data_IF_027352739607
#
_entry.id   IF_027352739607
#
_cell.length_a   1.000
_cell.length_b   1.000
_cell.length_c   1.000
_cell.angle_alpha   90.00
_cell.angle_beta   90.00
_cell.angle_gamma   90.00
#
_symmetry.space_group_name_H-M   'P 1'
#
loop_
_entity.id
_entity.type
_entity.pdbx_description
1 polymer ?
#
# COMPACT_ATOMS: atom_id res chain seq x y z
N UNK A 1 11.72 17.57 5.01
CA UNK A 1 12.78 17.60 4.67
C UNK A 1 13.96 16.76 4.99
N UNK A 2 14.66 16.31 4.48
CA UNK A 2 15.39 15.19 4.98
C UNK A 2 16.66 15.78 5.47
N UNK A 3 17.32 16.15 6.72
CA UNK A 3 18.46 16.28 6.98
C UNK A 3 20.08 15.56 7.17
N UNK A 4 20.23 14.31 6.61
CA UNK A 4 21.21 13.33 5.97
C UNK A 4 21.57 13.74 4.46
N UNK A 5 22.88 12.94 4.44
CA UNK A 5 23.45 13.15 2.78
C UNK A 5 24.06 11.71 2.57
N UNK A 6 24.65 11.33 1.73
CA UNK A 6 25.19 10.37 1.47
C UNK A 6 26.95 10.49 1.65
N UNK A 7 26.99 12.23 1.74
CA UNK A 7 28.06 12.62 1.62
C UNK A 7 28.55 13.28 3.30
N UNK A 8 29.82 13.89 4.13
CA UNK A 8 30.12 14.22 4.53
C UNK A 8 29.56 16.05 4.29
N UNK A 9 28.93 16.61 5.65
CA UNK A 9 28.07 17.83 5.23
C UNK A 9 28.55 18.46 6.23
N UNK A 10 29.53 19.60 6.10
CA UNK A 10 29.37 20.46 6.82
C UNK A 10 28.58 21.39 7.20
N UNK A 11 27.65 21.96 6.57
CA UNK A 11 26.34 22.60 7.32
C UNK A 11 25.15 22.25 6.49
N UNK A 12 24.01 22.23 6.83
CA UNK A 12 22.61 22.44 5.87
C UNK A 12 21.90 23.15 6.89
N UNK A 13 21.16 23.86 5.63
CA UNK A 13 20.20 24.94 6.31
C UNK A 13 19.17 24.80 5.76
N UNK A 14 18.08 25.00 6.09
CA UNK A 14 16.77 24.60 5.50
C UNK A 14 15.86 26.49 6.10
N UNK A 15 15.33 27.06 4.97
CA UNK A 15 14.61 28.05 5.40
C UNK A 15 13.44 27.84 4.89
N UNK A 16 12.00 28.58 5.67
CA UNK A 16 10.95 28.60 5.47
C UNK A 16 10.26 29.92 5.96
N UNK A 17 9.72 30.69 4.85
CA UNK A 17 8.77 31.83 5.20
C UNK A 17 6.97 32.29 5.09
N UNK A 18 6.27 32.33 6.15
CA UNK A 18 5.17 31.89 6.31
C UNK A 18 4.25 33.20 6.35
N UNK A 19 3.24 33.44 6.01
CA UNK A 19 2.29 34.65 6.23
C UNK A 19 2.23 35.12 7.86
N UNK A 20 1.75 36.15 8.25
CA UNK A 20 1.56 36.10 9.97
C UNK A 20 0.96 35.50 10.25
N UNK A 21 0.28 35.45 9.79
CA UNK A 21 -1.47 34.81 10.15
C UNK A 21 -1.65 33.23 10.18
N UNK A 22 -0.50 33.02 9.45
CA UNK A 22 -0.46 31.04 9.39
C UNK A 22 0.43 31.02 10.90
N UNK A 23 -0.52 29.78 11.43
CA UNK A 23 0.52 29.11 12.56
C UNK A 23 1.07 27.53 11.43
N UNK A 24 2.63 27.82 12.11
CA UNK A 24 3.12 26.50 11.87
C UNK A 24 3.82 25.67 13.04
N UNK A 25 3.21 24.24 12.67
CA UNK A 25 4.02 23.44 13.82
C UNK A 25 5.01 22.32 12.91
N UNK A 26 6.25 22.30 13.70
CA UNK A 26 7.48 21.26 13.02
C UNK A 26 7.70 20.40 14.22
N UNK A 27 8.33 19.41 13.39
CA UNK A 27 9.11 18.39 14.24
C UNK A 27 10.48 17.92 13.84
N UNK A 28 11.48 17.57 14.81
CA UNK A 28 12.26 17.18 13.99
C UNK A 28 12.49 15.66 14.92
N UNK A 29 13.01 14.89 13.78
CA UNK A 29 13.25 13.18 14.31
C UNK A 29 14.46 12.77 13.85
N UNK A 30 15.11 11.69 14.72
CA UNK A 30 16.21 10.99 14.62
C UNK A 30 17.44 12.12 14.81
N UNK A 31 17.02 13.10 15.47
CA UNK A 31 18.28 13.68 15.88
C UNK A 31 18.21 15.12 16.17
N UNK A 32 18.93 16.38 16.28
CA UNK A 32 18.71 17.30 16.80
C UNK A 32 18.80 18.38 15.62
N UNK A 33 18.05 19.48 15.17
CA UNK A 33 18.67 20.66 15.13
C UNK A 33 18.66 22.15 15.65
N UNK A 34 19.44 22.80 15.50
CA UNK A 34 18.78 24.30 15.76
C UNK A 34 18.22 25.05 15.20
N UNK A 35 17.32 25.13 15.70
CA UNK A 35 16.21 26.62 15.44
C UNK A 35 15.89 27.57 15.32
N UNK A 36 15.68 28.78 14.79
CA UNK A 36 15.16 29.83 14.88
C UNK A 36 14.12 30.56 14.74
N UNK A 37 13.46 31.37 14.84
CA UNK A 37 12.14 32.44 14.56
C UNK A 37 12.21 33.53 13.86
N UNK A 38 12.08 34.31 12.89
CA UNK A 38 12.33 36.09 13.16
C UNK A 38 11.23 35.74 12.03
N UNK A 39 11.00 37.70 12.63
CA UNK A 39 9.93 38.42 12.04
C UNK A 39 10.84 39.53 10.90
N UNK A 40 10.33 39.11 9.26
CA UNK A 40 11.19 39.63 8.33
C UNK A 40 9.89 40.05 7.03
N UNK A 41 9.98 41.37 6.72
CA UNK A 41 8.58 41.68 5.66
C UNK A 41 7.42 41.64 6.07
N UNK A 42 6.84 41.43 6.99
CA UNK A 42 5.78 41.26 7.50
C UNK A 42 5.55 39.65 7.67
N UNK A 43 6.41 38.76 7.62
CA UNK A 43 6.40 37.49 7.43
C UNK A 43 6.98 36.63 8.52
N UNK A 44 6.47 35.55 8.85
CA UNK A 44 7.75 34.74 10.39
C UNK A 44 8.68 33.99 9.25
N UNK A 45 9.80 34.32 9.36
CA UNK A 45 10.79 33.57 8.42
C UNK A 45 11.46 32.61 9.87
N UNK A 46 11.37 31.21 9.67
CA UNK A 46 11.66 29.88 10.33
C UNK A 46 13.19 29.54 9.73
N UNK A 47 14.11 29.11 10.89
CA UNK A 47 15.11 28.50 9.96
C UNK A 47 15.62 27.41 10.85
N UNK A 48 15.84 26.36 9.70
CA UNK A 48 16.48 24.87 10.67
C UNK A 48 17.91 24.89 10.54
N UNK A 49 19.10 24.25 11.16
CA UNK A 49 20.13 24.11 10.50
C UNK A 49 20.85 23.08 11.37
N UNK A 50 21.61 22.12 10.75
CA UNK A 50 22.26 21.24 11.55
C UNK A 50 23.24 21.36 10.84
N UNK A 51 24.92 20.87 11.41
CA UNK A 51 26.21 21.24 11.46
C UNK A 51 27.06 19.73 11.24
N UNK A 52 28.00 19.16 10.49
CA UNK A 52 29.18 18.69 11.02
C UNK A 52 28.32 17.09 10.58
N UNK A 53 27.67 17.11 9.68
CA UNK A 53 26.39 15.81 9.44
C UNK A 53 27.46 14.75 9.26
N UNK A 54 28.05 13.67 9.90
CA UNK A 54 28.74 12.39 8.83
C UNK A 54 27.76 11.47 8.14
N UNK A 55 28.26 10.92 6.90
CA UNK A 55 27.31 10.38 5.80
C UNK A 55 26.37 9.34 6.23
N UNK A 56 25.23 8.94 5.90
CA UNK A 56 24.55 8.58 6.11
C UNK A 56 24.67 7.02 5.28
N UNK A 57 24.79 6.06 5.36
CA UNK A 57 24.91 4.51 4.53
C UNK A 57 23.90 3.89 4.90
N UNK A 58 23.21 3.46 3.31
CA UNK A 58 22.21 2.76 3.76
C UNK A 58 22.55 1.29 3.93
N UNK A 59 21.95 0.53 4.79
CA UNK A 59 22.44 -0.78 5.07
C UNK A 59 21.82 -2.14 4.28
N UNK A 60 21.64 -2.61 4.18
CA UNK A 60 21.04 -4.17 3.68
C UNK A 60 19.90 -4.59 4.53
N UNK A 61 18.68 -4.64 3.46
CA UNK A 61 17.42 -4.74 4.78
C UNK A 61 16.82 -4.00 5.38
N UNK A 62 17.82 -2.86 5.66
CA UNK A 62 17.32 -1.76 6.74
C UNK A 62 15.60 -0.83 6.43
N UNK A 63 15.06 -0.56 7.23
CA UNK A 63 14.01 0.63 7.15
C UNK A 63 14.36 1.36 6.25
N UNK A 64 13.06 2.48 5.81
CA UNK A 64 13.05 3.24 4.58
C UNK A 64 14.09 4.48 5.38
N UNK A 65 14.96 4.92 4.78
CA UNK A 65 15.86 6.52 5.20
C UNK A 65 14.91 7.43 5.86
N UNK A 66 13.75 7.56 5.08
CA UNK A 66 12.83 8.51 6.16
C UNK A 66 12.90 7.67 7.58
N UNK A 67 12.92 6.70 7.77
CA UNK A 67 12.73 6.37 9.40
C UNK A 67 13.52 6.28 10.33
N UNK A 68 14.68 6.16 9.51
CA UNK A 68 16.24 6.10 10.00
C UNK A 68 17.16 7.36 10.22
N UNK A 69 16.68 7.98 9.54
CA UNK A 69 18.01 8.91 9.21
C UNK A 69 17.06 10.67 9.43
N UNK A 70 17.96 11.65 10.02
CA UNK A 70 17.34 13.18 10.22
C UNK A 70 16.62 13.66 9.68
N UNK A 71 15.48 13.80 9.75
CA UNK A 71 14.60 14.53 8.96
C UNK A 71 13.55 15.39 10.17
N UNK A 72 12.80 16.84 9.25
CA UNK A 72 12.24 17.69 9.70
C UNK A 72 10.79 17.30 9.08
N UNK A 73 9.91 17.39 9.66
CA UNK A 73 8.66 17.39 8.99
C UNK A 73 7.97 18.76 9.97
N UNK A 74 6.95 19.56 9.10
CA UNK A 74 6.36 20.50 8.86
C UNK A 74 5.09 20.81 8.71
N UNK A 75 4.52 21.55 9.14
CA UNK A 75 2.84 21.24 8.89
C UNK A 75 2.03 22.44 9.09
N UNK A 76 1.37 23.27 8.43
CA UNK A 76 0.77 24.37 9.06
C UNK A 76 -1.03 23.72 8.93
N UNK A 77 -1.47 22.59 9.19
CA UNK A 77 -2.49 21.58 9.23
C UNK A 77 -2.57 21.88 10.96
N UNK A 78 -3.47 22.15 11.60
CA UNK A 78 -3.59 22.34 12.76
C UNK A 78 -3.71 20.89 13.22
N UNK A 79 -4.68 20.00 13.27
CA UNK A 79 -4.93 18.46 13.57
C UNK A 79 -5.12 17.68 12.40
N UNK A 80 -4.75 16.48 12.71
CA UNK A 80 -5.43 15.00 11.37
C UNK A 80 -6.84 15.28 10.85
N UNK A 81 -7.38 15.59 12.66
CA UNK A 81 -8.96 15.76 11.90
C UNK A 81 -9.13 17.06 10.88
N UNK A 82 -8.41 17.87 11.02
CA UNK A 82 -8.63 18.83 9.96
C UNK A 82 -8.38 18.16 8.57
N UNK A 83 -7.63 17.21 8.81
CA UNK A 83 -6.84 17.06 7.16
C UNK A 83 -8.05 15.68 6.84
N UNK A 84 -8.30 14.84 7.64
CA UNK A 84 -9.43 13.72 7.04
C UNK A 84 -10.79 14.54 6.76
N UNK A 85 -11.22 15.84 7.43
CA UNK A 85 -12.17 16.44 6.80
C UNK A 85 -12.19 16.97 5.09
N UNK A 86 -10.86 17.84 5.46
CA UNK A 86 -10.45 17.91 3.87
C UNK A 86 -10.34 16.64 3.13
N UNK A 87 -9.87 15.96 3.64
CA UNK A 87 -9.91 14.78 2.24
C UNK A 87 -10.91 13.95 2.20
N UNK A 88 -12.32 13.73 3.12
CA UNK A 88 -12.97 13.44 2.44
C UNK A 88 -13.79 14.24 1.43
N UNK A 89 -14.23 16.25 2.01
CA UNK A 89 -14.78 17.33 1.47
C UNK A 89 -14.00 17.05 -0.31
N UNK A 90 -13.14 16.76 -0.61
CA UNK A 90 -12.17 17.07 -1.74
C UNK A 90 -13.00 15.87 -2.85
N UNK A 91 -13.27 14.88 -2.42
CA UNK A 91 -13.49 13.77 -2.67
C UNK A 91 -15.32 13.47 -3.34
N UNK A 92 -16.12 14.17 -1.87
CA UNK A 92 -17.59 13.90 -2.10
C UNK A 92 -17.69 15.23 -3.41
N UNK A 93 -17.09 16.11 -3.34
CA UNK A 93 -17.73 17.39 -3.80
C UNK A 93 -17.16 17.21 -5.33
N UNK A 94 -16.15 16.59 -5.53
CA UNK A 94 -15.73 15.75 -6.98
C UNK A 94 -16.61 14.93 -7.43
N UNK A 95 -17.16 14.20 -6.68
CA UNK A 95 -18.12 13.16 -6.68
C UNK A 95 -17.44 11.79 -7.59
N UNK A 96 -16.01 11.82 -7.10
CA UNK A 96 -15.70 10.67 -6.77
C UNK A 96 -16.40 9.23 -6.94
N UNK A 97 -17.13 8.99 -5.61
CA UNK A 97 -18.04 7.74 -5.45
C UNK A 97 -19.18 7.58 -6.05
N UNK A 98 -19.93 8.93 -6.91
CA UNK A 98 -20.95 8.71 -7.95
C UNK A 98 -21.37 7.08 -8.35
N UNK A 99 -22.60 7.10 -7.58
CA UNK A 99 -23.31 5.51 -8.07
C UNK A 99 -22.99 5.32 -9.79
N UNK A 100 -22.93 4.11 -10.36
CA UNK A 100 -22.86 4.06 -11.50
C UNK A 100 -24.16 2.95 -12.27
N UNK A 101 -24.95 3.00 -12.99
CA UNK A 101 -25.99 1.64 -13.15
C UNK A 101 -24.86 0.13 -13.22
N UNK A 102 -24.41 0.13 -13.83
CA UNK A 102 -23.75 -0.92 -14.82
C UNK A 102 -22.63 -1.53 -13.56
N UNK A 103 -22.52 -0.49 -12.91
CA UNK A 103 -21.12 -1.15 -11.51
C UNK A 103 -22.34 -1.54 -10.63
N UNK A 104 -23.83 -0.80 -10.64
CA UNK A 104 -24.26 -1.80 -9.58
C UNK A 104 -24.79 -2.82 -9.76
N UNK A 105 -24.89 -3.22 -10.79
CA UNK A 105 -25.50 -4.86 -11.27
C UNK A 105 -24.18 -5.63 -10.97
N UNK A 106 -22.95 -4.99 -11.27
CA UNK A 106 -21.98 -6.07 -10.94
C UNK A 106 -21.86 -6.11 -9.30
N UNK A 107 -22.24 -5.15 -8.88
CA UNK A 107 -21.78 -4.85 -7.25
C UNK A 107 -23.03 -6.27 -6.33
N UNK A 108 -24.28 -6.22 -7.22
CA UNK A 108 -25.70 -7.38 -6.74
C UNK A 108 -25.20 -8.44 -7.58
N UNK A 109 -24.18 -9.03 -8.76
CA UNK A 109 -24.10 -10.18 -8.79
C UNK A 109 -23.17 -10.52 -8.02
N UNK A 110 -21.97 -9.78 -7.40
CA UNK A 110 -20.86 -10.77 -7.14
C UNK A 110 -21.44 -10.82 -5.25
N UNK A 111 -22.49 -9.86 -4.82
CA UNK A 111 -22.81 -10.27 -3.61
C UNK A 111 -23.79 -11.18 -3.09
N UNK A 112 -24.01 -11.80 -4.30
CA UNK A 112 -25.55 -12.54 -4.62
C UNK A 112 -25.49 -14.00 -3.96
N UNK A 113 -25.78 -14.39 -2.63
CA UNK A 113 -25.26 -15.68 -2.26
C UNK A 113 -24.14 -15.35 -0.71
N UNK A 114 -24.01 -14.44 -1.03
CA UNK A 114 -23.05 -13.88 -0.07
C UNK A 114 -23.67 -13.42 2.00
N UNK A 115 -23.45 -14.98 2.74
CA UNK A 115 -24.11 -14.43 3.64
C UNK A 115 -23.80 -13.50 5.20
N UNK A 116 -22.36 -13.40 4.86
CA UNK A 116 -21.27 -12.27 6.42
C UNK A 116 -21.26 -10.79 5.75
N UNK A 117 -21.10 -10.13 6.28
CA UNK A 117 -20.40 -8.60 5.79
C UNK A 117 -19.17 -8.84 5.22
N UNK A 118 -18.00 -10.09 5.65
CA UNK A 118 -17.16 -10.57 5.40
C UNK A 118 -16.62 -11.04 3.91
N UNK A 119 -18.12 -11.51 3.61
CA UNK A 119 -17.57 -12.25 2.45
C UNK A 119 -18.24 -11.31 1.43
N UNK A 120 -18.96 -10.59 1.83
CA UNK A 120 -19.47 -9.36 0.74
C UNK A 120 -18.14 -8.56 0.55
N UNK A 121 -17.74 -7.91 1.49
CA UNK A 121 -16.17 -7.05 1.61
C UNK A 121 -15.55 -7.64 0.82
N UNK A 122 -14.67 -9.16 0.84
CA UNK A 122 -14.05 -9.97 0.49
C UNK A 122 -14.15 -10.39 -0.87
N UNK A 123 -15.29 -10.28 -1.50
CA UNK A 123 -15.59 -10.17 -3.29
C UNK A 123 -15.54 -9.34 -3.83
N UNK A 124 -16.10 -7.84 -2.70
CA UNK A 124 -15.94 -6.74 -3.73
C UNK A 124 -14.49 -6.50 -3.95
N UNK A 125 -13.55 -6.23 -2.63
CA UNK A 125 -12.11 -6.52 -2.57
C UNK A 125 -11.59 -7.11 -3.79
N UNK A 126 -11.83 -8.45 -3.82
CA UNK A 126 -10.80 -8.77 -4.97
C UNK A 126 -11.18 -8.68 -6.27
N UNK A 127 -12.48 -8.71 -6.58
CA UNK A 127 -12.86 -8.37 -8.05
C UNK A 127 -12.24 -6.68 -8.27
N UNK A 128 -12.04 -5.85 -7.30
CA UNK A 128 -11.51 -4.80 -7.69
C UNK A 128 -9.87 -5.00 -7.95
N UNK A 129 -9.42 -5.80 -6.93
CA UNK A 129 -7.77 -5.97 -7.26
C UNK A 129 -7.40 -6.91 -8.23
N UNK A 130 -8.57 -7.37 -8.83
CA UNK A 130 -8.15 -8.27 -10.51
C UNK A 130 -8.97 -7.70 -11.40
N UNK A 131 -9.61 -6.97 -11.52
CA UNK A 131 -10.37 -6.23 -12.64
C UNK A 131 -9.86 -4.62 -12.82
N UNK A 132 -9.21 -4.25 -11.82
CA UNK A 132 -8.78 -2.54 -12.48
C UNK A 132 -7.00 -3.06 -12.41
N UNK A 133 -6.46 -2.66 -13.20
CA UNK A 133 -5.15 -3.04 -13.70
C UNK A 133 -4.26 -1.71 -13.11
N UNK A 134 -3.54 -1.40 -12.53
CA UNK A 134 -2.79 -0.56 -12.01
C UNK A 134 -1.58 -0.46 -12.93
N UNK A 135 -1.96 1.31 -13.37
CA UNK A 135 -1.14 1.89 -14.72
C UNK A 135 -0.61 3.37 -13.96
N UNK A 136 -0.18 3.57 -13.86
CA UNK A 136 0.93 4.65 -13.54
C UNK A 136 1.31 6.02 -13.95
N UNK A 137 -0.03 5.99 -15.03
CA UNK A 137 -0.40 7.34 -15.61
C UNK A 137 -1.80 7.49 -15.19
N UNK A 138 -1.97 9.06 -14.43
CA UNK A 138 -2.66 9.84 -13.99
C UNK A 138 -3.02 11.17 -14.69
N UNK A 139 -3.36 11.60 -15.08
CA UNK A 139 -3.42 12.96 -16.10
C UNK A 139 -4.79 13.69 -16.47
N UNK A 140 -5.30 14.61 -15.90
CA UNK A 140 -6.01 15.33 -16.46
C UNK A 140 -7.00 15.79 -14.84
N UNK A 141 -8.17 15.91 -14.84
CA UNK A 141 -8.85 16.43 -13.66
C UNK A 141 -8.63 15.40 -12.88
N UNK A 142 -8.47 15.77 -11.79
CA UNK A 142 -8.50 14.84 -10.08
C UNK A 142 -7.24 14.54 -10.23
N UNK A 143 -6.78 14.84 -10.42
CA UNK A 143 -4.58 15.08 -9.81
C UNK A 143 -4.73 15.31 -8.31
N UNK A 144 -3.51 14.85 -7.98
CA UNK A 144 -3.19 14.84 -6.35
C UNK A 144 -4.16 13.85 -5.72
N UNK A 145 -4.68 14.84 -4.31
CA UNK A 145 -5.90 13.87 -3.77
C UNK A 145 -7.13 13.51 -3.99
N UNK A 146 -7.49 14.19 -5.35
CA UNK A 146 -9.14 13.66 -5.67
C UNK A 146 -8.99 12.65 -6.09
N UNK A 147 -9.76 11.80 -6.23
CA UNK A 147 -9.83 10.12 -6.64
C UNK A 147 -11.09 10.39 -8.10
N UNK A 148 -10.61 9.83 -9.36
CA UNK A 148 -11.19 9.63 -9.95
C UNK A 148 -12.78 9.14 -9.94
N UNK A 149 -13.78 9.48 -10.66
CA UNK A 149 -14.97 8.92 -10.78
C UNK A 149 -15.04 7.49 -10.93
N UNK A 150 -16.29 6.88 -10.39
CA UNK A 150 -16.66 5.49 -10.33
C UNK A 150 -16.54 5.30 -12.09
N UNK A 151 -17.42 6.08 -12.82
CA UNK A 151 -17.35 5.89 -14.62
C UNK A 151 -16.32 5.82 -15.42
N UNK A 152 -15.17 6.56 -14.92
CA UNK A 152 -13.82 6.47 -15.36
C UNK A 152 -13.36 5.07 -14.84
N UNK A 153 -13.18 5.07 -13.74
CA UNK A 153 -12.83 3.72 -13.17
C UNK A 153 -13.12 2.45 -13.50
N UNK A 154 -14.01 2.64 -13.96
CA UNK A 154 -15.09 1.27 -13.95
C UNK A 154 -15.03 0.79 -15.69
N UNK A 155 -14.94 1.81 -16.40
CA UNK A 155 -14.94 2.12 -17.98
C UNK A 155 -13.34 1.04 -18.07
N UNK A 156 -12.67 2.60 -17.98
CA UNK A 156 -11.38 1.92 -18.00
C UNK A 156 -10.23 1.01 -18.27
N UNK A 157 -10.75 0.63 -16.63
CA UNK A 157 -10.21 -0.69 -15.97
C UNK A 157 -8.97 -0.78 -15.60
N UNK A 158 -8.59 0.64 -15.30
CA UNK A 158 -7.17 0.46 -14.88
C UNK A 158 -6.95 2.20 -14.17
N UNK A 159 -5.91 2.10 -13.39
CA UNK A 159 -5.23 3.85 -12.61
C UNK A 159 -4.68 3.26 -11.99
N UNK A 160 -4.12 4.46 -10.78
CA UNK A 160 -3.06 4.45 -9.51
C UNK A 160 -4.00 3.57 -8.41
N UNK A 161 -3.12 4.03 -7.54
CA UNK A 161 -3.82 3.21 -5.77
C UNK A 161 -5.18 4.24 -5.53
N UNK A 162 -5.13 5.56 -5.84
CA UNK A 162 -6.60 6.07 -5.55
C UNK A 162 -7.42 5.74 -6.41
N UNK A 163 -7.07 5.50 -7.36
CA UNK A 163 -8.23 5.35 -8.61
C UNK A 163 -8.69 3.60 -7.73
N UNK A 164 -8.50 2.82 -7.83
CA UNK A 164 -8.41 1.60 -7.40
C UNK A 164 -9.35 1.57 -5.96
N UNK A 165 -8.71 2.34 -4.68
CA UNK A 165 -9.21 2.45 -3.60
C UNK A 165 -10.24 3.20 -3.90
N UNK A 166 -10.76 3.82 -4.79
CA UNK A 166 -12.45 4.86 -5.17
C UNK A 166 -12.76 4.15 -5.71
N UNK A 167 -12.61 3.04 -6.57
CA UNK A 167 -13.12 1.80 -7.54
C UNK A 167 -14.16 0.94 -5.88
N UNK A 168 -13.20 0.74 -5.37
CA UNK A 168 -13.87 -0.02 -4.31
C UNK A 168 -14.58 0.32 -3.11
N UNK A 169 -14.28 1.92 -2.60
CA UNK A 169 -15.04 2.62 -2.05
C UNK A 169 -16.27 2.72 -2.60
N UNK A 170 -16.62 3.01 -3.53
CA UNK A 170 -17.82 3.22 -4.65
C UNK A 170 -18.73 1.90 -4.45
N UNK A 171 -18.05 0.54 -4.94
CA UNK A 171 -18.41 -1.04 -4.85
C UNK A 171 -19.21 -1.16 -3.40
N UNK A 172 -18.55 -0.70 -2.09
CA UNK A 172 -19.03 -1.11 -0.87
C UNK A 172 -19.87 -0.19 -0.38
N UNK A 173 -20.13 1.05 -1.14
CA UNK A 173 -20.87 2.05 -0.98
C UNK A 173 -22.34 1.49 -1.79
N UNK A 174 -22.39 1.14 -2.87
CA UNK A 174 -23.02 0.32 -3.53
C UNK A 174 -23.78 -1.00 -3.08
N UNK A 175 -23.41 -1.50 -2.44
CA UNK A 175 -23.26 -2.82 -1.52
C UNK A 175 -24.22 -2.49 -0.44
N UNK A 176 -24.23 -1.01 -0.10
CA UNK A 176 -24.75 -0.60 1.48
C UNK A 176 -23.80 -0.30 2.36
N UNK A 177 -22.66 -0.40 2.47
CA UNK A 177 -21.50 -0.53 3.32
C UNK A 177 -21.24 1.67 3.33
N UNK A 178 -20.70 1.50 4.82
CA UNK A 178 -19.96 3.27 4.94
C UNK A 178 -18.77 2.79 4.49
N UNK A 179 -18.13 3.41 3.77
CA UNK A 179 -17.00 3.25 3.53
C UNK A 179 -16.15 4.56 2.50
N UNK A 180 -14.85 4.60 2.74
CA UNK A 180 -14.27 5.94 2.56
C UNK A 180 -12.80 5.64 2.06
N UNK A 181 -12.50 6.51 1.06
CA UNK A 181 -10.93 6.89 1.01
C UNK A 181 -9.75 7.28 2.16
N UNK A 182 -8.63 6.16 2.22
CA UNK A 182 -7.48 6.60 2.88
C UNK A 182 -6.20 7.05 2.67
N UNK A 183 -5.43 7.50 3.68
CA UNK A 183 -4.32 8.35 2.90
C UNK A 183 -3.23 7.34 3.90
N UNK A 184 -2.45 7.19 3.08
CA UNK A 184 -1.49 6.42 4.27
C UNK A 184 0.28 6.30 3.07
N UNK A 185 1.36 5.80 3.76
CA UNK A 185 2.55 5.51 3.24
C UNK A 185 3.00 4.30 2.75
N UNK A 186 3.34 4.00 1.73
CA UNK A 186 3.90 2.91 1.57
C UNK A 186 5.77 2.93 1.33
N UNK A 187 5.97 1.99 2.36
CA UNK A 187 7.64 2.55 2.72
C UNK A 187 7.77 3.22 4.23
N UNK A 188 8.40 4.59 4.00
CA UNK A 188 8.12 5.56 5.40
C UNK A 188 7.02 5.31 5.81
N UNK A 189 7.41 5.34 7.71
CA UNK A 189 5.86 5.18 8.71
C UNK A 189 5.71 6.78 8.33
N UNK A 190 3.78 7.42 8.20
CA UNK A 190 3.93 8.38 8.54
C UNK A 190 3.41 9.02 9.78
N UNK A 191 4.20 10.29 10.36
CA UNK A 191 4.80 10.64 11.31
C UNK A 191 3.39 11.27 12.48
N UNK A 192 4.09 11.87 13.74
CA UNK A 192 2.75 12.12 14.33
C UNK A 192 2.06 13.47 14.15
N UNK A 193 3.17 14.37 13.35
CA UNK A 193 2.69 16.10 12.62
C UNK A 193 2.18 15.84 11.64
N UNK A 194 0.40 16.79 11.77
CA UNK A 194 -0.46 16.41 10.54
C UNK A 194 0.27 16.74 9.33
N UNK A 195 1.70 16.28 8.51
CA UNK A 195 2.09 16.81 7.69
C UNK A 195 1.62 16.31 5.84
N UNK A 196 1.69 16.27 5.06
CA UNK A 196 1.69 15.42 3.53
C UNK A 196 2.90 15.12 3.75
N UNK A 197 2.87 13.90 4.16
CA UNK A 197 3.41 12.27 3.90
C UNK A 197 2.99 11.23 3.50
N UNK A 198 2.19 11.70 2.23
CA UNK A 198 1.33 10.31 2.07
C UNK A 198 2.03 9.94 0.50
N UNK A 199 1.80 8.86 -0.33
CA UNK A 199 1.80 8.19 -1.17
C UNK A 199 1.29 7.08 -1.88
N UNK A 200 0.24 6.72 -0.66
CA UNK A 200 -0.59 5.07 -1.47
C UNK A 200 -1.66 6.10 -0.59
N UNK A 201 -3.18 5.77 -1.66
CA UNK A 201 -4.88 5.71 -1.12
C UNK A 201 -5.25 4.13 -0.95
N UNK A 202 -5.76 4.03 0.26
CA UNK A 202 -6.08 2.57 0.12
C UNK A 202 -8.05 2.99 0.79
N UNK A 203 -8.53 2.09 1.07
CA UNK A 203 -10.17 1.72 1.29
C UNK A 203 -10.45 1.85 2.86
N UNK A 204 -11.12 2.35 3.58
CA UNK A 204 -11.80 1.88 5.02
C UNK A 204 -13.30 1.41 4.48
N UNK A 205 -13.40 0.49 5.11
CA UNK A 205 -15.07 0.15 5.63
C UNK A 205 -15.41 0.37 7.06
N UNK A 206 -16.90 0.84 7.24
CA UNK A 206 -17.45 0.71 8.41
C UNK A 206 -17.95 -0.84 9.03
N UNK A 207 -17.67 -1.46 9.76
CA UNK A 207 -17.96 -2.65 10.08
C UNK A 207 -19.58 -2.63 11.29
N UNK A 208 -20.07 -3.39 11.35
CA UNK A 208 -21.18 -3.18 12.21
C UNK A 208 -21.27 -3.16 13.79
N UNK A 209 -19.98 -3.47 14.34
CA UNK A 209 -19.22 -2.61 15.17
C UNK A 209 -19.18 -1.51 15.57
N UNK A 210 -19.22 -0.95 14.48
CA UNK A 210 -18.37 0.24 14.76
C UNK A 210 -17.45 0.62 13.90
N UNK A 211 -16.26 -0.09 14.01
CA UNK A 211 -14.80 -0.29 13.46
C UNK A 211 -14.59 -0.01 12.06
N UNK A 212 -13.57 0.87 11.99
CA UNK A 212 -13.36 0.99 10.70
C UNK A 212 -12.02 -0.07 10.16
N UNK A 213 -12.20 -1.01 9.49
CA UNK A 213 -11.71 -1.91 8.72
C UNK A 213 -10.65 -1.37 7.53
N UNK A 214 -9.09 -1.14 7.26
CA UNK A 214 -8.75 -0.74 5.95
C UNK A 214 -8.40 -1.74 5.08
N UNK A 215 -8.90 -1.80 3.95
CA UNK A 215 -8.86 -2.56 2.66
C UNK A 215 -7.30 -2.11 1.63
N UNK A 216 -6.61 -2.75 1.41
CA UNK A 216 -6.05 -2.12 0.05
C UNK A 216 -6.05 -3.23 -1.21
N UNK A 217 -6.94 -2.94 -2.03
CA UNK A 217 -7.40 -3.68 -3.43
C UNK A 217 -5.75 -3.31 -4.53
N UNK A 218 -5.05 -2.75 -3.89
CA UNK A 218 -3.63 -2.45 -4.85
C UNK A 218 -2.70 -3.91 -4.31
N UNK A 219 -2.73 -4.30 -3.52
CA UNK A 219 -1.71 -5.08 -2.99
C UNK A 219 -1.93 -6.31 -2.68
N UNK A 220 -3.61 -6.95 -2.74
CA UNK A 220 -4.32 -8.11 -1.93
C UNK A 220 -4.60 -8.90 -2.92
N UNK A 221 -4.15 -8.84 -4.25
CA UNK A 221 -5.15 -9.85 -4.92
C UNK A 221 -5.01 -11.40 -4.67
N UNK A 222 -4.08 -12.32 -4.20
CA UNK A 222 -4.38 -13.40 -3.28
C UNK A 222 -3.98 -13.82 -1.81
N UNK A 223 -3.75 -12.15 -0.84
CA UNK A 223 -3.55 -12.55 0.41
C UNK A 223 -4.96 -12.79 1.06
N UNK A 224 -5.00 -13.85 2.33
CA UNK A 224 -6.29 -13.57 3.02
C UNK A 224 -6.47 -12.76 3.84
N UNK A 225 -5.97 -11.76 4.00
CA UNK A 225 -6.32 -10.51 4.57
C UNK A 225 -6.08 -9.60 3.30
N UNK A 226 -7.39 -8.50 3.54
CA UNK A 226 -8.06 -7.52 2.74
C UNK A 226 -7.02 -6.50 2.49
N UNK A 227 -5.98 -6.44 2.90
CA UNK A 227 -4.70 -5.48 3.10
C UNK A 227 -2.77 -5.79 2.81
N UNK A 228 -2.39 -5.00 2.77
CA UNK A 228 -0.79 -5.49 2.34
C UNK A 228 -0.22 -5.31 3.71
N UNK A 229 -0.17 -6.99 4.18
CA UNK A 229 1.18 -7.44 5.21
C UNK A 229 2.44 -6.01 4.83
N UNK A 230 2.95 -5.60 3.46
CA UNK A 230 3.97 -4.63 3.79
C UNK A 230 3.27 -3.13 4.69
N UNK A 231 2.33 -2.84 4.87
CA UNK A 231 2.06 -2.03 5.50
C UNK A 231 1.39 -1.84 6.55
N UNK A 232 1.89 -2.98 7.35
CA UNK A 232 1.75 -3.72 8.94
C UNK A 232 2.48 -2.39 9.63
N UNK A 233 1.43 -1.92 11.10
CA UNK A 233 2.23 -1.01 11.86
C UNK A 233 2.63 0.36 11.13
N UNK A 234 1.65 0.50 10.36
CA UNK A 234 1.45 1.95 9.59
C UNK A 234 0.48 2.48 9.77
N UNK A 235 0.26 4.26 10.10
CA UNK A 235 -0.01 4.82 9.89
C UNK A 235 -1.46 5.24 9.05
N UNK A 236 -2.48 5.22 8.98
CA UNK A 236 -3.26 5.37 7.80
C UNK A 236 -4.26 6.70 8.79
N UNK A 237 -4.87 7.84 7.34
CA UNK A 237 -6.06 8.86 8.05
C UNK A 237 -7.04 8.32 7.08
N UNK A 238 -8.06 7.85 7.66
CA UNK A 238 -9.49 8.29 7.26
C UNK A 238 -9.99 9.40 6.79
N UNK A 239 -10.62 9.62 5.41
CA UNK A 239 -11.12 10.29 5.29
C UNK A 239 -12.93 10.84 5.09
N UNK A 240 -13.24 10.76 6.88
CA UNK A 240 -14.56 10.37 7.10
C UNK A 240 -15.09 11.60 7.16
N UNK A 241 -16.53 12.06 7.02
CA UNK A 241 -17.52 12.65 7.35
C UNK A 241 -17.16 13.51 9.12
N UNK A 242 -17.21 12.94 9.70
CA UNK A 242 -17.04 13.40 11.09
C UNK A 242 -15.61 14.00 11.72
N UNK A 243 -14.63 13.31 10.52
CA UNK A 243 -13.04 13.67 10.48
C UNK A 243 -12.40 12.68 11.76
N UNK A 244 -11.30 11.92 11.38
CA UNK A 244 -10.27 11.19 11.88
C UNK A 244 -9.26 11.36 12.53
N UNK A 245 -8.35 11.37 13.36
CA UNK A 245 -7.38 11.26 13.76
C UNK A 245 -6.19 9.82 12.99
N UNK A 246 -4.82 9.74 13.55
CA UNK A 246 -4.50 8.68 12.56
C UNK A 246 -4.98 7.26 13.07
N UNK A 247 -5.21 6.09 12.26
CA UNK A 247 -5.30 5.10 12.55
C UNK A 247 -3.98 3.82 12.38
N UNK A 248 -3.63 2.73 13.35
CA UNK A 248 -2.95 2.10 12.97
C UNK A 248 -3.56 0.95 12.49
N UNK A 249 -2.87 0.56 11.31
CA UNK A 249 -3.01 -1.09 10.43
C UNK A 249 -2.60 -1.57 11.17
N UNK A 250 -3.61 -3.14 11.11
CA UNK A 250 -3.19 -4.31 12.24
C UNK A 250 -2.37 -5.14 11.48
N UNK A 251 -1.75 -5.97 12.59
CA UNK A 251 -0.82 -6.66 12.42
C UNK A 251 -1.01 -7.97 12.13
N UNK A 252 -0.62 -8.39 11.16
CA UNK A 252 -1.10 -9.95 10.59
C UNK A 252 -0.58 -11.19 11.33
N UNK A 253 -0.90 -12.28 12.22
CA UNK A 253 -0.57 -13.02 12.57
C UNK A 253 0.63 -13.88 11.72
N UNK A 254 1.78 -13.80 12.58
CA UNK A 254 2.78 -14.43 11.72
C UNK A 254 2.61 -16.13 10.64
N UNK A 255 1.44 -16.74 11.60
CA UNK A 255 0.92 -18.04 11.34
C UNK A 255 0.07 -17.96 9.84
N UNK A 256 0.21 -16.43 9.36
CA UNK A 256 -1.15 -16.91 8.31
C UNK A 256 -0.01 -16.23 7.01
N UNK A 257 1.44 -16.22 7.44
CA UNK A 257 2.61 -15.97 6.35
C UNK A 257 3.58 -17.20 6.68
N UNK A 258 3.43 -17.73 5.79
CA UNK A 258 4.51 -19.17 6.24
C UNK A 258 4.99 -19.88 4.23
N UNK A 259 5.96 -20.27 4.05
CA UNK A 259 6.36 -21.14 3.31
C UNK A 259 6.61 -22.38 4.00
N UNK A 260 5.61 -23.44 3.52
CA UNK A 260 6.30 -24.76 3.92
C UNK A 260 6.88 -25.92 2.85
N UNK A 261 8.34 -26.44 3.20
CA UNK A 261 8.82 -27.01 2.18
C UNK A 261 8.57 -28.48 3.02
N UNK A 262 7.83 -28.88 2.13
CA UNK A 262 7.70 -30.59 2.08
C UNK A 262 8.83 -31.41 1.40
N UNK A 263 9.98 -32.40 1.49
CA UNK A 263 10.94 -33.01 0.78
C UNK A 263 10.67 -34.74 1.01
N UNK A 264 10.03 -35.31 -0.11
CA UNK A 264 10.22 -37.08 -0.14
C UNK A 264 11.33 -37.39 -0.77
N UNK A 265 12.83 -37.51 -0.81
CA UNK A 265 14.01 -37.64 -1.45
C UNK A 265 14.36 -39.23 -0.92
N UNK A 266 14.88 -39.81 -1.81
CA UNK A 266 15.96 -40.84 -1.31
C UNK A 266 17.50 -40.46 -2.13
N UNK A 267 18.30 -40.56 -1.48
CA UNK A 267 19.78 -40.69 -1.42
C UNK A 267 20.07 -42.28 -2.58
N UNK A 268 21.01 -42.10 -3.38
CA UNK A 268 21.16 -43.31 -4.07
C UNK A 268 22.85 -44.23 -3.60
N UNK A 269 23.13 -45.13 -3.80
CA UNK A 269 24.56 -45.68 -3.24
C UNK A 269 25.34 -44.78 -4.31
N UNK A 270 25.32 -44.16 -5.51
CA UNK A 270 26.35 -42.97 -6.25
C UNK A 270 26.14 -41.79 -5.67
N UNK A 271 25.92 -41.26 -4.76
CA UNK A 271 25.74 -40.37 -4.00
C UNK A 271 24.68 -39.42 -4.67
N UNK A 272 23.48 -39.38 -5.94
CA UNK A 272 22.56 -39.07 -6.14
C UNK A 272 21.32 -39.04 -5.32
N UNK A 273 20.77 -37.65 -5.19
CA UNK A 273 19.40 -37.55 -4.33
C UNK A 273 18.13 -37.27 -5.60
N UNK A 274 17.40 -38.08 -5.34
CA UNK A 274 16.28 -38.02 -6.25
C UNK A 274 15.13 -38.07 -5.32
N UNK A 275 13.81 -37.09 -5.43
CA UNK A 275 12.51 -36.77 -5.00
C UNK A 275 11.73 -35.84 -5.45
N UNK A 276 11.01 -35.67 -4.62
CA UNK A 276 9.78 -34.63 -4.84
C UNK A 276 9.80 -33.02 -3.56
N UNK A 277 9.75 -32.22 -4.14
CA UNK A 277 9.53 -30.96 -3.35
C UNK A 277 7.92 -30.18 -3.23
N UNK A 278 7.85 -30.60 -2.66
CA UNK A 278 6.19 -29.87 -2.45
C UNK A 278 6.57 -28.08 -1.78
N UNK A 279 5.85 -27.24 -2.33
CA UNK A 279 6.00 -26.27 -1.62
C UNK A 279 4.29 -25.77 -1.41
N UNK A 280 4.25 -25.35 -0.43
CA UNK A 280 2.97 -24.53 0.28
C UNK A 280 3.60 -23.30 0.95
N UNK A 281 2.76 -21.92 0.44
CA UNK A 281 2.85 -20.67 0.79
C UNK A 281 1.13 -20.17 1.30
N UNK A 282 1.27 -19.41 2.26
CA UNK A 282 -0.03 -18.58 2.38
C UNK A 282 0.50 -16.89 3.15
N UNK A 283 -0.39 -16.06 2.70
CA UNK A 283 -0.48 -14.96 3.18
C UNK A 283 0.59 -14.24 2.30
N UNK A 284 1.25 -13.33 2.79
CA UNK A 284 2.83 -12.53 1.79
C UNK A 284 3.46 -13.41 1.40
N UNK A 285 3.54 -14.90 1.50
CA UNK A 285 4.60 -15.82 1.20
C UNK A 285 3.85 -15.97 0.29
N UNK A 286 3.00 -16.56 -0.29
CA UNK A 286 1.98 -16.74 -1.14
C UNK A 286 2.32 -16.30 -1.97
N UNK A 287 1.53 -14.58 -2.18
CA UNK A 287 2.14 -13.46 -2.49
C UNK A 287 3.14 -13.79 -3.61
N UNK A 288 4.17 -13.70 -2.95
CA UNK A 288 5.99 -13.39 -3.05
C UNK A 288 5.67 -15.27 -4.47
N UNK A 289 5.26 -15.84 -3.80
CA UNK A 289 5.71 -17.41 -4.83
C UNK A 289 4.66 -17.17 -6.08
N UNK A 290 3.53 -16.32 -5.87
CA UNK A 290 2.41 -16.47 -7.12
C UNK A 290 3.62 -15.60 -8.11
N UNK A 291 4.17 -14.23 -7.68
CA UNK A 291 4.91 -13.16 -8.20
C UNK A 291 5.30 -13.92 -9.81
N UNK A 292 6.21 -15.12 -9.50
CA UNK A 292 6.63 -15.69 -10.24
C UNK A 292 5.77 -16.34 -11.72
N UNK A 293 4.90 -16.31 -11.37
CA UNK A 293 3.21 -17.34 -11.84
C UNK A 293 2.46 -16.02 -12.80
N UNK A 294 2.09 -14.80 -11.90
CA UNK A 294 1.33 -13.72 -12.39
C UNK A 294 1.82 -12.47 -13.04
N UNK A 295 3.05 -12.68 -13.05
CA UNK A 295 4.74 -11.09 -13.87
C UNK A 295 5.39 -11.81 -14.69
N UNK A 296 5.26 -13.18 -15.28
CA UNK A 296 6.70 -13.54 -15.38
C UNK A 296 5.47 -14.38 -17.11
N UNK A 297 6.00 -14.62 -18.04
CA UNK A 297 5.21 -15.75 -19.31
C UNK A 297 5.02 -16.86 -18.64
N UNK A 298 3.97 -17.80 -18.75
CA UNK A 298 3.68 -19.00 -18.99
C UNK A 298 5.30 -19.77 -19.28
N UNK A 299 5.36 -19.71 -20.53
CA UNK A 299 6.79 -20.00 -21.03
C UNK A 299 8.15 -20.29 -20.45
N UNK A 300 8.01 -19.18 -19.50
CA UNK A 300 9.37 -18.97 -18.58
C UNK A 300 9.44 -19.45 -16.77
N UNK A 301 8.04 -20.07 -16.78
CA UNK A 301 7.93 -20.37 -15.82
C UNK A 301 8.75 -21.42 -15.26
N UNK A 302 8.43 -23.14 -16.09
CA UNK A 302 9.66 -24.08 -15.65
C UNK A 302 11.20 -23.38 -15.60
N UNK A 303 11.83 -22.86 -16.60
CA UNK A 303 12.83 -22.14 -15.82
C UNK A 303 13.54 -21.45 -15.07
N UNK A 304 12.50 -20.35 -14.56
CA UNK A 304 12.27 -20.16 -13.23
C UNK A 304 12.63 -21.04 -11.99
N UNK A 305 11.57 -22.06 -12.26
CA UNK A 305 11.65 -23.34 -10.88
C UNK A 305 13.26 -23.90 -11.32
N UNK A 306 13.73 -24.30 -12.20
CA UNK A 306 15.31 -24.65 -12.58
C UNK A 306 16.28 -23.64 -11.81
N UNK A 307 16.12 -22.61 -12.01
CA UNK A 307 17.03 -21.79 -11.52
C UNK A 307 17.09 -21.51 -10.16
N UNK A 308 15.99 -21.89 -9.36
CA UNK A 308 15.61 -21.59 -7.85
C UNK A 308 16.21 -23.43 -7.09
N UNK A 309 15.89 -24.47 -8.60
CA UNK A 309 16.55 -25.56 -7.97
C UNK A 309 18.28 -25.46 -8.10
N UNK A 310 18.68 -25.23 -9.22
CA UNK A 310 20.18 -24.78 -9.52
C UNK A 310 20.82 -23.70 -8.00
N UNK A 311 19.91 -23.02 -7.79
CA UNK A 311 20.49 -22.35 -6.32
C UNK A 311 21.01 -23.20 -5.05
N UNK A 312 20.16 -24.32 -5.06
CA UNK A 312 20.46 -25.69 -4.15
C UNK A 312 21.10 -26.62 -4.32
N UNK A 313 21.54 -27.06 -5.75
CA UNK A 313 22.65 -28.04 -6.07
C UNK A 313 22.86 -27.20 -7.95
N UNK A 314 24.33 -26.73 -8.02
CA UNK A 314 24.64 -26.45 -9.13
C UNK A 314 24.34 -27.77 -10.60
N UNK A 315 24.06 -28.35 -9.99
CA UNK A 315 24.22 -29.85 -10.88
C UNK A 315 22.75 -30.68 -10.98
N UNK A 316 21.67 -29.69 -10.01
CA UNK A 316 20.46 -30.59 -10.14
C UNK A 316 19.61 -30.37 -11.53
N UNK A 317 18.94 -30.95 -11.85
CA UNK A 317 17.70 -31.11 -12.93
C UNK A 317 16.60 -31.23 -12.72
N UNK A 318 15.66 -30.76 -13.02
CA UNK A 318 14.47 -30.49 -12.70
C UNK A 318 14.19 -31.63 -13.69
N UNK A 319 13.25 -32.56 -13.04
CA UNK A 319 12.23 -33.48 -14.08
C UNK A 319 10.99 -33.55 -14.30
N UNK A 320 10.01 -33.28 -13.35
CA UNK A 320 9.09 -32.56 -13.69
C UNK A 320 8.48 -31.29 -12.83
N UNK A 321 7.45 -30.96 -12.93
CA UNK A 321 7.10 -29.42 -12.13
C UNK A 321 5.41 -30.03 -12.17
N UNK A 322 4.50 -29.64 -11.25
CA UNK A 322 3.33 -29.68 -11.05
C UNK A 322 2.80 -28.52 -10.77
N UNK A 323 2.44 -27.45 -11.34
CA UNK A 323 2.02 -25.98 -10.45
C UNK A 323 1.08 -26.20 -9.83
N UNK A 324 0.19 -26.96 -9.00
CA UNK A 324 -0.94 -27.40 -9.01
C UNK A 324 -2.46 -26.79 -9.09
N UNK A 325 -3.27 -26.57 -8.35
CA UNK A 325 -4.56 -26.40 -9.15
C UNK A 325 -4.77 -24.60 -8.78
N UNK A 326 -4.81 -24.26 -9.97
CA UNK A 326 -5.00 -22.67 -10.56
C UNK A 326 -6.35 -22.46 -10.36
N UNK A 327 -7.44 -22.72 -9.61
CA UNK A 327 -8.71 -22.55 -9.07
C UNK A 327 -8.91 -21.02 -8.82
N UNK A 328 -7.95 -19.98 -9.02
CA UNK A 328 -8.17 -18.64 -8.44
C UNK A 328 -7.72 -18.31 -9.81
N UNK A 329 -6.12 -18.55 -10.30
CA UNK A 329 -6.02 -18.06 -11.73
C UNK A 329 -7.08 -17.98 -13.32
N UNK A 330 -8.11 -18.67 -12.88
CA UNK A 330 -8.92 -19.03 -14.30
C UNK A 330 -9.77 -17.60 -14.23
N UNK A 331 -9.75 -16.58 -13.07
CA UNK A 331 -10.62 -14.94 -12.99
C UNK A 331 -9.47 -14.20 -13.90
N UNK A 332 -8.12 -14.10 -14.15
CA UNK A 332 -6.94 -13.84 -15.07
C UNK A 332 -6.62 -13.93 -16.53
N UNK A 333 -7.25 -14.79 -16.69
CA UNK A 333 -6.65 -15.36 -18.56
C UNK A 333 -8.28 -15.43 -19.25
N UNK A 334 -9.48 -15.50 -18.62
CA UNK A 334 -9.96 -15.92 -19.89
C UNK A 334 -10.74 -14.43 -20.39
N UNK A 335 -10.49 -13.60 -21.23
CA UNK A 335 -11.04 -12.60 -22.46
C UNK A 335 -10.10 -11.49 -22.91
N UNK A 336 -9.41 -12.15 -23.83
CA UNK A 336 -8.95 -11.61 -25.05
C UNK A 336 -9.65 -11.95 -25.89
#
# INVERSE_FOLDING_TARGET
VPFWSSEPTVRKVYKVSIPMEKEMQFQFYQGECTSSMRYEDGRKAYTFAMEDMMPFRREPNMVDLFDAAPKLMMSSTPHWKDKSLWFNKVNEDYGSFAPLPEAQKKVDELIKGKKTEMEKIAVLTHWVADNIRYAGISMGKGEGYTLHDTKMNYTDRCGVCKDIAGTLVSFLRMAGFEAYPAMTMAGSRVESIPADHFNHCVAVVKLADGTYMPLDPTWVPFCRELWSSAEQQQNYLPGVPEGSDLCLTPVSAPENHYVRIKADNRLDANGTLRGTFTIQAEGQSDSNIRSIFTRGFQSQWRATMERQLLAVSPKARLLSVDYGRRSEERRVGKEC
#
